data_IF_114397097932
#
_entry.id   IF_114397097932
#
_cell.length_a   1.000
_cell.length_b   1.000
_cell.length_c   1.000
_cell.angle_alpha   90.00
_cell.angle_beta   90.00
_cell.angle_gamma   90.00
#
_symmetry.space_group_name_H-M   'P 1'
#
loop_
_entity.id
_entity.type
_entity.pdbx_description
1 polymer ?
#
# COMPACT_ATOMS: atom_id res chain seq x y z
N UNK A 1 -12.33 -0.44 41.90
CA UNK A 1 -12.41 -0.45 40.36
C UNK A 1 -11.85 -2.07 40.49
N UNK A 2 -12.22 -2.36 39.57
CA UNK A 2 -11.41 -3.58 38.88
C UNK A 2 -10.52 -3.09 37.66
N UNK A 3 -9.84 -2.77 38.45
CA UNK A 3 -8.13 -2.40 37.42
C UNK A 3 -7.80 -3.24 36.25
N UNK A 4 -7.84 -3.01 35.12
CA UNK A 4 -7.52 -4.17 33.97
C UNK A 4 -5.58 -4.11 34.31
N UNK A 5 -5.45 -5.92 33.90
CA UNK A 5 -3.73 -6.12 34.36
C UNK A 5 -3.36 -6.19 32.52
N UNK A 6 -3.32 -4.80 32.50
CA UNK A 6 -2.44 -4.33 31.39
C UNK A 6 -1.57 -5.31 30.53
N UNK A 7 -1.53 -5.69 29.56
CA UNK A 7 -0.92 -7.03 29.07
C UNK A 7 0.64 -6.88 29.05
N UNK A 8 1.48 -5.48 28.95
CA UNK A 8 2.62 -5.14 29.65
C UNK A 8 2.97 -5.04 30.98
N UNK A 9 2.17 -5.66 31.93
CA UNK A 9 2.63 -5.74 33.62
C UNK A 9 2.87 -7.27 33.80
N UNK A 10 2.92 -7.95 32.59
CA UNK A 10 2.64 -9.66 32.95
C UNK A 10 4.51 -10.10 33.12
N UNK A 11 4.90 -10.70 33.90
CA UNK A 11 6.14 -11.39 34.44
C UNK A 11 5.81 -12.59 33.40
N UNK A 12 7.95 -12.78 32.40
CA UNK A 12 6.98 -14.15 31.17
C UNK A 12 8.34 -15.24 31.76
N UNK A 13 8.05 -16.02 31.56
CA UNK A 13 9.41 -17.20 31.69
C UNK A 13 10.13 -17.30 30.74
N UNK A 14 11.53 -17.85 30.54
CA UNK A 14 11.69 -17.74 29.63
C UNK A 14 11.69 -18.03 28.37
N UNK A 15 10.24 -19.25 28.31
CA UNK A 15 10.56 -20.12 26.93
C UNK A 15 9.06 -18.72 26.37
N UNK A 16 8.05 -17.84 27.41
CA UNK A 16 7.42 -17.27 26.64
C UNK A 16 7.81 -15.95 26.17
N UNK A 17 9.44 -15.17 26.78
CA UNK A 17 9.94 -14.40 26.48
C UNK A 17 10.71 -14.54 24.75
N UNK A 18 10.86 -15.79 24.87
CA UNK A 18 11.96 -16.54 23.71
C UNK A 18 10.94 -16.75 22.44
N UNK A 19 9.66 -16.90 22.70
CA UNK A 19 8.56 -17.55 21.34
C UNK A 19 8.12 -15.86 21.09
N UNK A 20 7.74 -15.12 22.29
CA UNK A 20 7.46 -13.28 21.93
C UNK A 20 8.93 -12.99 20.97
N UNK A 21 9.76 -13.29 21.02
CA UNK A 21 11.08 -12.35 20.49
C UNK A 21 10.70 -13.15 18.92
N UNK A 22 10.92 -14.23 18.97
CA UNK A 22 10.75 -14.96 17.68
C UNK A 22 9.79 -15.04 17.02
N UNK A 23 8.15 -14.36 17.60
CA UNK A 23 7.05 -14.07 16.93
C UNK A 23 7.41 -12.80 15.62
N UNK A 24 8.07 -11.83 16.67
CA UNK A 24 8.30 -10.16 16.11
C UNK A 24 8.96 -9.93 15.39
N UNK A 25 10.04 -11.16 15.16
CA UNK A 25 11.49 -11.08 14.18
C UNK A 25 11.20 -11.74 12.68
N UNK A 26 9.94 -12.93 13.15
CA UNK A 26 9.53 -13.31 12.32
C UNK A 26 8.91 -12.37 11.26
N UNK A 27 7.75 -11.80 11.91
CA UNK A 27 6.58 -11.01 11.41
C UNK A 27 7.67 -9.79 10.71
N UNK A 28 8.50 -9.32 11.29
CA UNK A 28 8.98 -8.15 10.82
C UNK A 28 9.96 -8.97 9.60
N UNK A 29 10.67 -9.79 9.23
CA UNK A 29 11.75 -10.41 8.51
C UNK A 29 10.75 -10.70 7.34
N UNK A 30 9.09 -11.09 7.63
CA UNK A 30 8.28 -11.45 6.67
C UNK A 30 8.07 -9.87 6.05
N UNK A 31 8.04 -8.80 6.46
CA UNK A 31 7.24 -7.70 6.20
C UNK A 31 8.85 -7.18 5.34
N UNK A 32 10.27 -7.88 6.00
CA UNK A 32 11.08 -6.88 4.90
C UNK A 32 11.39 -7.44 3.81
N UNK A 33 10.94 -9.67 3.32
CA UNK A 33 11.15 -9.82 2.52
C UNK A 33 9.63 -9.86 1.62
N UNK A 34 9.00 -9.43 1.81
CA UNK A 34 7.62 -8.91 0.63
C UNK A 34 7.91 -7.48 0.51
N UNK A 35 8.37 -6.49 1.32
CA UNK A 35 9.26 -5.26 0.88
C UNK A 35 9.77 -5.44 -0.74
N UNK A 36 10.72 -5.93 0.18
CA UNK A 36 11.94 -6.11 -1.58
C UNK A 36 11.36 -7.38 -2.46
N UNK A 37 10.93 -7.91 -1.92
CA UNK A 37 9.76 -8.82 -3.02
C UNK A 37 8.85 -7.43 -4.17
N UNK A 38 8.41 -6.45 -3.44
CA UNK A 38 7.85 -5.64 -4.22
C UNK A 38 7.92 -4.29 -4.81
N UNK A 39 9.44 -4.24 -4.45
CA UNK A 39 10.14 -3.35 -4.85
C UNK A 39 10.74 -3.93 -6.19
N UNK A 40 11.44 -5.26 -6.38
CA UNK A 40 11.67 -5.72 -7.59
C UNK A 40 10.77 -5.73 -8.51
N UNK A 41 9.47 -6.36 -8.30
CA UNK A 41 8.60 -6.63 -8.92
C UNK A 41 7.31 -5.22 -9.52
N UNK A 42 8.01 -3.82 -9.48
CA UNK A 42 7.21 -2.66 -9.47
C UNK A 42 6.95 -2.50 -11.40
N UNK A 43 7.79 -2.99 -11.95
CA UNK A 43 7.61 -2.95 -13.41
C UNK A 43 6.52 -4.67 -14.14
N UNK A 44 6.33 -5.43 -13.25
CA UNK A 44 5.32 -6.80 -13.91
C UNK A 44 4.28 -5.82 -14.07
N UNK A 45 3.95 -5.08 -13.43
CA UNK A 45 2.41 -4.34 -13.48
C UNK A 45 2.46 -2.91 -15.08
N UNK A 46 1.05 -2.85 -15.19
CA UNK A 46 1.58 -1.64 -16.11
C UNK A 46 1.23 -0.53 -15.40
N UNK A 47 1.73 0.76 -16.55
CA UNK A 47 1.59 2.06 -15.17
C UNK A 47 0.75 2.89 -14.81
N UNK A 48 -0.78 2.00 -15.22
CA UNK A 48 -2.17 2.11 -14.36
C UNK A 48 -1.94 1.76 -12.95
N UNK A 49 -1.50 0.76 -12.74
CA UNK A 49 -1.63 -0.07 -11.83
C UNK A 49 -0.38 -0.36 -10.68
N UNK A 50 0.78 0.48 -11.21
CA UNK A 50 1.77 0.23 -10.88
C UNK A 50 1.72 1.45 -8.98
N UNK A 51 0.85 1.90 -9.33
CA UNK A 51 0.69 2.94 -7.56
C UNK A 51 0.52 1.88 -6.54
N UNK A 52 -0.38 0.91 -7.10
CA UNK A 52 -0.22 -0.52 -5.92
C UNK A 52 0.54 -1.00 -5.40
N UNK A 53 1.53 -1.43 -6.21
CA UNK A 53 2.88 -1.95 -5.69
C UNK A 53 3.98 -0.55 -5.15
N UNK A 54 3.49 0.50 -5.56
CA UNK A 54 4.01 1.39 -4.20
C UNK A 54 3.72 1.79 -3.21
N UNK A 55 2.50 1.36 -3.36
CA UNK A 55 1.86 1.43 -1.99
C UNK A 55 2.35 0.10 -0.91
N UNK A 56 1.95 -1.10 -1.87
CA UNK A 56 2.46 -2.87 -0.91
C UNK A 56 4.07 -2.66 -0.55
N UNK A 57 4.64 -1.35 -1.28
CA UNK A 57 6.07 -1.31 -0.40
C UNK A 57 5.98 -0.52 0.44
N UNK A 58 5.19 0.66 0.52
CA UNK A 58 5.26 1.96 2.09
C UNK A 58 4.46 0.61 3.06
N UNK A 59 2.91 0.40 2.93
CA UNK A 59 2.94 -0.99 4.14
C UNK A 59 3.87 -1.40 4.20
N UNK A 60 4.26 -2.71 3.63
CA UNK A 60 5.31 -3.65 4.59
C UNK A 60 6.65 -2.78 5.02
N UNK A 61 7.38 -1.95 4.20
CA UNK A 61 8.55 -1.17 4.65
C UNK A 61 8.18 -0.07 6.44
N UNK A 62 6.34 0.41 6.25
CA UNK A 62 6.40 1.01 7.86
C UNK A 62 6.18 -0.45 8.59
N UNK A 63 5.45 -1.37 8.37
CA UNK A 63 5.57 -1.92 9.24
C UNK A 63 6.81 -3.11 9.73
N UNK A 64 8.01 -3.32 8.73
CA UNK A 64 8.87 -3.65 8.88
C UNK A 64 9.87 -2.84 10.37
N UNK A 65 9.70 -1.37 9.80
CA UNK A 65 10.18 -0.51 10.58
C UNK A 65 9.85 -0.88 12.12
N UNK A 66 7.91 -0.97 11.71
CA UNK A 66 7.22 -0.78 13.28
C UNK A 66 8.00 -1.98 14.04
N UNK A 67 8.14 -3.16 13.37
CA UNK A 67 8.38 -4.60 13.97
C UNK A 67 9.90 -4.39 14.51
N UNK A 68 10.47 -3.66 13.57
CA UNK A 68 11.98 -3.45 14.94
C UNK A 68 12.05 -2.88 15.92
N UNK A 69 10.82 -1.35 15.80
CA UNK A 69 11.07 -1.27 17.32
C UNK A 69 10.13 -1.83 18.48
N UNK A 70 9.12 -2.75 17.80
CA UNK A 70 8.49 -4.00 18.62
C UNK A 70 9.50 -4.30 19.62
N UNK A 71 10.75 -5.46 18.57
CA UNK A 71 11.63 -6.14 19.36
C UNK A 71 12.71 -5.28 19.94
N UNK A 72 12.85 -4.07 19.67
CA UNK A 72 13.89 -3.07 20.55
C UNK A 72 13.03 -2.40 21.63
N UNK A 73 11.59 -2.45 21.88
CA UNK A 73 11.11 -2.23 22.77
C UNK A 73 10.83 -3.19 23.89
N UNK A 74 10.74 -4.61 23.11
CA UNK A 74 10.54 -5.48 23.99
C UNK A 74 11.88 -5.79 24.75
N UNK A 75 12.67 -5.93 23.90
CA UNK A 75 13.97 -6.27 24.69
C UNK A 75 14.15 -5.37 25.82
N UNK A 76 13.60 -3.73 25.62
CA UNK A 76 14.33 -2.99 26.94
C UNK A 76 13.29 -2.93 27.72
N UNK A 77 11.85 -3.35 27.91
CA UNK A 77 10.81 -3.35 28.10
C UNK A 77 10.79 -4.08 29.19
N UNK A 78 11.76 -5.66 29.41
CA UNK A 78 11.60 -6.56 30.33
C UNK A 78 13.22 -6.58 31.03
N UNK A 79 13.29 -6.64 31.66
CA UNK A 79 14.48 -7.23 32.98
C UNK A 79 14.51 -8.69 33.05
N UNK A 80 15.41 -8.97 33.01
CA UNK A 80 16.03 -11.00 33.61
C UNK A 80 16.26 -10.41 35.00
N UNK A 81 15.04 -11.33 36.26
CA UNK A 81 15.18 -11.15 37.67
C UNK A 81 15.37 -12.73 37.88
N UNK A 82 16.41 -13.57 38.16
CA UNK A 82 16.18 -14.85 38.22
C UNK A 82 16.02 -15.78 36.72
N UNK A 83 15.07 -16.43 37.44
CA UNK A 83 14.64 -17.36 36.38
C UNK A 83 13.53 -16.73 35.43
N UNK A 84 13.11 -15.55 36.04
CA UNK A 84 11.55 -14.76 35.21
C UNK A 84 12.04 -13.63 34.41
N UNK A 85 11.64 -13.03 33.25
CA UNK A 85 11.59 -11.47 32.67
C UNK A 85 10.15 -10.65 33.27
N UNK A 86 10.88 -9.59 34.01
CA UNK A 86 10.11 -8.63 34.50
C UNK A 86 9.73 -7.81 34.26
N UNK A 87 8.92 -6.95 33.33
CA UNK A 87 8.83 -6.02 33.08
C UNK A 87 8.70 -4.68 33.38
N UNK A 88 9.71 -3.39 32.97
CA UNK A 88 10.08 -2.14 33.22
C UNK A 88 9.28 -1.32 32.81
N UNK A 89 9.17 0.04 33.41
CA UNK A 89 8.06 1.37 33.36
C UNK A 89 7.99 1.18 31.54
N UNK A 90 8.90 0.81 30.68
CA UNK A 90 9.16 0.56 29.02
C UNK A 90 8.24 -0.10 28.19
N UNK A 91 7.95 -1.47 29.16
CA UNK A 91 6.82 -2.71 28.44
C UNK A 91 5.71 -2.32 27.77
N UNK A 92 5.04 -0.98 28.07
CA UNK A 92 4.15 -0.55 27.66
C UNK A 92 4.72 -0.63 25.53
N UNK A 93 5.58 0.08 25.65
CA UNK A 93 6.33 0.21 24.32
C UNK A 93 6.30 -0.68 23.44
N UNK A 94 6.60 -2.04 24.41
CA UNK A 94 6.45 -2.90 23.59
C UNK A 94 5.04 -3.55 22.72
N UNK A 95 4.13 -2.75 23.16
CA UNK A 95 2.94 -2.62 21.79
C UNK A 95 2.57 -1.61 21.68
N UNK A 96 2.76 -0.13 21.39
CA UNK A 96 2.53 0.82 21.20
C UNK A 96 2.58 0.91 19.41
N UNK A 97 3.81 0.24 19.02
CA UNK A 97 4.46 0.64 17.61
C UNK A 97 3.00 0.06 16.54
N UNK A 98 2.56 -1.03 17.08
CA UNK A 98 1.42 -1.78 16.26
C UNK A 98 0.42 -0.28 15.87
N UNK A 99 0.32 0.31 16.70
CA UNK A 99 -0.55 1.87 16.66
C UNK A 99 -0.25 2.63 15.87
N UNK A 100 0.93 2.62 15.31
CA UNK A 100 1.82 3.68 15.12
C UNK A 100 1.66 3.11 13.47
N UNK A 101 1.86 2.19 13.38
CA UNK A 101 2.17 1.36 12.20
C UNK A 101 0.29 1.25 11.61
N UNK A 102 -0.15 0.67 12.32
CA UNK A 102 -1.96 0.66 12.03
C UNK A 102 -2.20 1.85 12.04
N UNK A 103 -2.37 3.44 12.11
CA UNK A 103 -2.34 4.30 12.00
C UNK A 103 -2.12 5.00 10.42
N UNK A 104 -1.30 4.85 9.92
CA UNK A 104 -0.51 4.92 8.72
C UNK A 104 -1.06 3.67 7.12
N UNK A 105 -0.73 2.57 7.93
CA UNK A 105 -0.98 1.31 7.03
C UNK A 105 -2.18 0.79 6.84
N UNK A 106 -3.22 0.81 7.97
CA UNK A 106 -4.69 0.64 7.34
C UNK A 106 -5.42 1.28 6.14
N UNK A 107 -5.44 2.54 6.67
CA UNK A 107 -5.60 3.23 5.17
C UNK A 107 -4.74 3.46 3.61
N UNK A 108 -3.91 2.61 4.19
CA UNK A 108 -3.27 2.38 2.47
C UNK A 108 -3.79 1.17 1.95
N UNK A 109 -3.97 0.10 3.13
CA UNK A 109 -4.60 -0.53 2.50
C UNK A 109 -6.22 -0.76 2.08
N UNK A 110 -6.67 -0.10 2.80
CA UNK A 110 -7.92 0.82 2.23
C UNK A 110 -8.32 1.15 0.79
N UNK A 111 -7.25 2.28 0.82
CA UNK A 111 -6.32 2.52 -0.77
C UNK A 111 -6.63 1.57 -2.25
N UNK A 112 -5.48 0.77 -1.65
CA UNK A 112 -5.17 -0.49 -2.35
C UNK A 112 -5.92 -1.07 -3.02
N UNK A 113 -7.30 -1.87 -2.13
CA UNK A 113 -8.14 -2.53 -2.12
C UNK A 113 -8.89 -1.47 -3.12
N UNK A 114 -9.57 -0.32 -2.93
CA UNK A 114 -10.31 0.37 -3.49
C UNK A 114 -9.68 0.45 -4.80
N UNK A 115 -8.18 0.62 -5.00
CA UNK A 115 -7.50 1.34 -6.65
C UNK A 115 -7.52 -0.16 -7.15
N UNK A 116 -7.03 -1.06 -6.98
CA UNK A 116 -7.43 -2.13 -7.57
C UNK A 116 -9.00 -3.08 -8.20
N UNK A 117 -9.47 -2.27 -7.27
CA UNK A 117 -11.14 -2.60 -7.88
C UNK A 117 -11.46 -1.44 -9.56
N UNK A 118 -12.56 -1.75 -10.06
CA UNK A 118 -13.10 -0.91 -11.06
C UNK A 118 -13.44 -0.05 -10.84
N UNK A 119 -13.70 0.95 -9.29
CA UNK A 119 -13.98 1.92 -9.42
C UNK A 119 -13.35 3.21 -9.42
N UNK A 120 -13.65 3.80 -10.12
CA UNK A 120 -12.80 5.58 -11.25
C UNK A 120 -13.27 6.95 -10.14
N UNK A 121 -12.39 7.55 -10.75
CA UNK A 121 -13.07 9.04 -10.59
C UNK A 121 -13.91 9.67 -9.32
N UNK A 122 -14.83 10.20 -9.53
CA UNK A 122 -15.02 11.27 -7.82
C UNK A 122 -15.75 10.36 -6.67
N UNK A 123 -16.42 9.02 -7.37
CA UNK A 123 -16.35 8.02 -6.76
C UNK A 123 -15.97 6.98 -5.70
N UNK A 124 -14.67 7.12 -6.86
CA UNK A 124 -13.45 6.24 -6.17
C UNK A 124 -12.88 7.30 -4.92
N UNK A 125 -12.41 8.51 -5.34
CA UNK A 125 -12.14 9.36 -4.33
C UNK A 125 -13.09 9.58 -2.94
N UNK A 126 -14.13 9.90 -3.71
CA UNK A 126 -15.16 9.69 -2.08
C UNK A 126 -15.08 8.37 -1.38
N UNK A 127 -14.91 7.22 -1.74
CA UNK A 127 -14.65 6.27 -0.83
C UNK A 127 -13.24 5.97 -0.33
N UNK A 128 -12.30 6.39 -0.88
CA UNK A 128 -10.96 6.60 -0.36
C UNK A 128 -10.80 7.46 1.16
N UNK A 129 -11.34 9.06 0.72
CA UNK A 129 -11.31 9.81 1.61
C UNK A 129 -11.95 9.63 3.25
N UNK A 130 -13.74 8.60 2.60
CA UNK A 130 -14.01 7.74 3.82
C UNK A 130 -13.29 6.81 4.39
N UNK A 131 -12.65 6.02 3.83
CA UNK A 131 -11.78 4.84 4.50
C UNK A 131 -10.51 5.38 4.87
N UNK A 132 -10.42 6.14 4.44
CA UNK A 132 -8.99 6.73 5.21
C UNK A 132 -9.34 7.72 6.53
N UNK A 133 -10.44 7.95 6.59
CA UNK A 133 -10.79 8.90 7.89
C UNK A 133 -11.09 7.77 8.84
N UNK A 134 -12.22 7.08 8.28
CA UNK A 134 -12.44 6.07 9.08
C UNK A 134 -11.16 4.79 9.69
N UNK A 135 -10.54 4.57 9.04
CA UNK A 135 -9.37 4.17 9.56
C UNK A 135 -8.44 4.80 10.04
N UNK A 136 -8.04 5.98 10.23
CA UNK A 136 -6.95 6.53 10.69
C UNK A 136 -8.07 6.69 12.56
N UNK A 137 -9.66 7.46 12.23
CA UNK A 137 -9.97 7.11 13.46
C UNK A 137 -10.33 6.12 14.15
N UNK A 138 -10.61 4.76 13.44
CA UNK A 138 -10.79 3.30 14.21
C UNK A 138 -9.10 3.04 15.22
N UNK A 139 -7.97 3.70 13.86
CA UNK A 139 -6.74 3.63 14.77
C UNK A 139 -6.61 4.35 16.36
N UNK A 140 -6.97 5.68 15.91
CA UNK A 140 -6.52 6.64 16.83
C UNK A 140 -7.51 6.86 18.28
N UNK A 141 -8.95 6.32 17.89
CA UNK A 141 -9.67 5.91 19.22
C UNK A 141 -9.12 4.54 20.09
N UNK A 142 -9.15 3.29 19.08
CA UNK A 142 -8.21 2.39 19.89
C UNK A 142 -7.14 2.70 20.75
N UNK A 143 -6.22 3.31 20.21
CA UNK A 143 -4.84 4.03 20.90
C UNK A 143 -5.36 4.47 22.21
N UNK A 144 -6.13 5.83 22.12
CA UNK A 144 -6.59 6.05 23.26
C UNK A 144 -6.79 5.78 24.45
N UNK A 145 -8.09 4.95 24.35
CA UNK A 145 -8.38 3.65 24.99
C UNK A 145 -7.66 2.87 25.58
N UNK A 146 -6.88 2.21 24.59
CA UNK A 146 -6.73 0.74 25.00
C UNK A 146 -4.70 1.37 25.58
N UNK A 147 -4.23 2.53 25.17
CA UNK A 147 -2.62 2.64 25.31
C UNK A 147 -2.34 3.83 26.15
N UNK A 148 -3.01 4.97 26.38
CA UNK A 148 -2.95 6.31 26.43
C UNK A 148 -3.68 6.86 27.59
N UNK A 149 -4.75 6.54 27.69
CA UNK A 149 -5.97 6.78 29.10
C UNK A 149 -5.28 6.21 30.28
N UNK A 150 -5.03 6.13 31.57
CA UNK A 150 -4.31 5.86 32.74
C UNK A 150 -3.71 5.01 32.07
N UNK A 151 -2.11 4.57 31.34
CA UNK A 151 -1.74 3.91 30.54
C UNK A 151 -2.46 2.53 30.80
N UNK A 152 -3.12 2.56 29.97
CA UNK A 152 -4.04 1.31 29.71
C UNK A 152 -4.40 0.69 30.99
N UNK A 153 -4.78 0.77 32.02
CA UNK A 153 -5.19 0.63 32.67
C UNK A 153 -6.50 0.86 33.05
N UNK A 154 -7.89 1.90 32.64
CA UNK A 154 -8.98 2.12 32.83
C UNK A 154 -9.86 1.22 31.75
N UNK A 155 -10.46 0.22 32.75
CA UNK A 155 -11.37 -0.85 32.19
C UNK A 155 -12.78 0.10 31.06
N UNK A 156 -13.04 1.14 32.45
CA UNK A 156 -13.82 1.91 31.57
C UNK A 156 -13.60 2.96 30.40
N UNK A 157 -12.24 3.40 30.27
CA UNK A 157 -11.86 3.90 28.90
C UNK A 157 -11.56 2.79 27.67
N UNK A 158 -10.81 2.07 28.35
CA UNK A 158 -10.87 0.74 26.98
C UNK A 158 -12.11 0.17 26.60
N UNK A 159 -13.45 0.24 27.12
CA UNK A 159 -15.08 0.22 27.00
C UNK A 159 -15.17 0.87 25.67
N UNK A 160 -15.26 2.24 26.59
CA UNK A 160 -15.97 3.26 25.80
C UNK A 160 -15.27 4.08 24.70
N UNK A 161 -13.90 3.45 24.27
CA UNK A 161 -12.71 3.90 23.17
C UNK A 161 -13.31 2.96 22.39
N UNK A 162 -13.42 1.73 22.83
CA UNK A 162 -13.02 0.53 21.96
C UNK A 162 -14.44 -0.08 21.20
N UNK A 163 -15.89 1.10 21.71
CA UNK A 163 -16.74 0.46 20.86
C UNK A 163 -17.08 2.17 20.31
N UNK A 164 -16.12 3.03 20.81
CA UNK A 164 -16.01 4.23 19.55
C UNK A 164 -15.67 3.56 18.53
N UNK A 165 -14.17 3.03 18.40
CA UNK A 165 -13.25 2.11 17.32
C UNK A 165 -14.13 1.60 16.53
N UNK A 166 -14.96 0.81 17.39
CA UNK A 166 -15.69 -0.46 16.37
C UNK A 166 -16.67 0.06 15.89
N UNK A 167 -17.76 1.38 16.00
CA UNK A 167 -18.56 1.51 14.67
C UNK A 167 -17.44 2.36 13.55
N UNK A 168 -15.96 2.82 13.43
CA UNK A 168 -15.64 3.00 12.19
C UNK A 168 -14.88 1.79 11.75
N UNK A 169 -14.65 0.75 12.23
CA UNK A 169 -14.41 -0.81 12.19
C UNK A 169 -15.66 -1.32 11.24
N UNK A 170 -16.73 -1.27 11.59
CA UNK A 170 -18.22 -1.56 11.01
C UNK A 170 -18.17 -0.99 9.70
N UNK A 171 -17.84 0.76 9.70
CA UNK A 171 -17.95 1.63 8.40
C UNK A 171 -16.77 0.43 7.55
N UNK A 172 -15.46 0.49 7.42
CA UNK A 172 -14.22 -0.24 7.19
C UNK A 172 -15.06 -1.50 6.59
N UNK A 173 -15.43 -2.83 7.50
CA UNK A 173 -16.32 -3.66 6.51
C UNK A 173 -17.79 -3.27 5.89
N UNK A 174 -18.37 -2.61 5.66
CA UNK A 174 -19.33 -2.23 4.90
C UNK A 174 -18.36 -1.21 3.96
N UNK A 175 -17.48 -1.15 3.39
CA UNK A 175 -16.82 -0.36 2.35
C UNK A 175 -16.10 -1.78 1.78
N UNK A 176 -15.33 -2.42 2.68
CA UNK A 176 -14.69 -3.44 2.07
C UNK A 176 -15.62 -4.48 1.07
N UNK A 177 -17.15 -4.80 1.34
CA UNK A 177 -18.15 -5.46 1.54
C UNK A 177 -18.09 -4.43 -0.06
N UNK A 178 -18.76 -3.18 -0.18
CA UNK A 178 -19.32 -2.59 -0.97
C UNK A 178 -18.37 -2.04 -2.53
N UNK A 179 -16.88 -2.43 -2.24
CA UNK A 179 -15.65 -2.22 -2.84
C UNK A 179 -15.94 -4.00 -3.51
N UNK A 180 -15.59 -4.93 -2.78
CA UNK A 180 -15.96 -6.26 -3.25
C UNK A 180 -16.87 -7.03 -3.98
N UNK A 181 -18.09 -6.82 -3.36
CA UNK A 181 -19.42 -6.69 -4.70
C UNK A 181 -19.36 -6.00 -5.91
N UNK A 182 -19.30 -4.65 -5.77
CA UNK A 182 -19.10 -3.78 -7.03
C UNK A 182 -18.37 -4.29 -7.95
N UNK A 183 -16.66 -4.44 -7.75
CA UNK A 183 -15.74 -4.51 -8.06
C UNK A 183 -15.73 -5.80 -9.01
N UNK A 184 -16.10 -6.90 -8.09
CA UNK A 184 -16.49 -8.28 -8.17
C UNK A 184 -17.72 -8.68 -9.42
N UNK A 185 -18.71 -7.71 -9.18
CA UNK A 185 -19.74 -7.62 -10.61
C UNK A 185 -18.45 -7.37 -11.99
N UNK A 186 -18.14 -6.11 -11.65
CA UNK A 186 -17.48 -5.10 -13.25
C UNK A 186 -16.35 -6.50 -13.42
N UNK A 187 -15.40 -7.35 -12.85
CA UNK A 187 -15.03 -8.22 -13.15
C UNK A 187 -15.42 -9.83 -12.86
N UNK A 188 -16.60 -10.33 -13.22
CA UNK A 188 -17.31 -10.95 -13.25
C UNK A 188 -16.60 -12.18 -14.25
N UNK A 189 -16.11 -11.60 -15.27
CA UNK A 189 -15.52 -12.61 -16.42
C UNK A 189 -13.86 -12.95 -16.50
N UNK A 190 -13.44 -11.82 -14.90
CA UNK A 190 -11.78 -12.36 -15.10
C UNK A 190 -11.49 -12.92 -14.32
N UNK A 191 -10.29 -13.61 -14.04
CA UNK A 191 -9.30 -14.27 -12.99
C UNK A 191 -9.28 -13.27 -12.00
N UNK A 192 -9.52 -11.85 -12.34
CA UNK A 192 -9.29 -10.97 -11.03
C UNK A 192 -10.09 -10.72 -9.88
N UNK A 193 -11.65 -11.09 -10.13
CA UNK A 193 -13.09 -11.11 -9.68
C UNK A 193 -12.42 -12.21 -8.58
N UNK A 194 -12.14 -13.25 -8.76
CA UNK A 194 -11.67 -14.06 -7.21
C UNK A 194 -10.85 -13.38 -6.38
N UNK A 195 -9.72 -12.96 -7.01
CA UNK A 195 -8.35 -12.45 -6.24
C UNK A 195 -9.13 -11.50 -5.43
N UNK A 196 -9.68 -10.36 -5.64
CA UNK A 196 -10.44 -9.56 -5.30
C UNK A 196 -11.03 -10.08 -4.13
N UNK A 197 -12.26 -10.92 -4.31
CA UNK A 197 -13.08 -11.31 -3.22
C UNK A 197 -12.10 -12.24 -2.21
N UNK A 198 -11.39 -12.80 -2.27
CA UNK A 198 -10.12 -13.13 -1.62
C UNK A 198 -9.38 -11.97 -0.74
N UNK A 199 -9.04 -10.86 -1.35
CA UNK A 199 -8.39 -9.78 -1.06
C UNK A 199 -9.37 -9.07 0.32
N UNK A 200 -10.77 -9.22 0.29
CA UNK A 200 -11.50 -8.52 1.00
C UNK A 200 -12.35 -9.23 2.07
N UNK A 201 -12.30 -10.44 1.39
CA UNK A 201 -12.05 -12.03 3.09
C UNK A 201 -11.44 -12.35 3.60
N UNK A 202 -9.80 -11.69 3.41
CA UNK A 202 -9.02 -11.84 3.85
C UNK A 202 -9.21 -10.92 5.08
N UNK A 203 -8.99 -9.41 4.76
CA UNK A 203 -8.82 -8.32 5.39
C UNK A 203 -9.93 -8.76 6.95
N UNK A 204 -11.91 -8.94 6.39
CA UNK A 204 -12.54 -8.85 6.95
C UNK A 204 -12.35 -9.89 8.08
N UNK A 205 -12.13 -11.12 7.95
CA UNK A 205 -11.51 -12.45 8.65
C UNK A 205 -10.07 -12.02 9.60
N UNK A 206 -9.15 -11.65 8.72
CA UNK A 206 -7.85 -11.47 9.52
C UNK A 206 -8.21 -10.00 10.92
N UNK A 207 -9.03 -8.98 10.65
CA UNK A 207 -8.59 -7.99 11.33
C UNK A 207 -9.87 -8.33 12.57
N UNK A 208 -10.56 -9.41 12.57
CA UNK A 208 -11.67 -9.83 13.80
C UNK A 208 -10.62 -10.05 14.79
N UNK A 209 -9.03 -10.72 14.27
CA UNK A 209 -8.39 -10.57 15.71
C UNK A 209 -7.82 -9.75 16.29
N UNK A 210 -7.60 -8.00 15.70
CA UNK A 210 -7.32 -7.11 16.51
C UNK A 210 -8.24 -6.86 17.73
N UNK A 211 -9.88 -6.25 17.48
CA UNK A 211 -10.89 -6.39 18.05
C UNK A 211 -10.78 -7.49 19.77
N UNK A 212 -10.68 -8.91 19.08
CA UNK A 212 -10.73 -9.53 19.95
C UNK A 212 -9.44 -9.35 20.95
N UNK A 213 -8.20 -9.08 20.57
CA UNK A 213 -6.95 -8.98 21.54
C UNK A 213 -7.39 -7.90 22.33
N UNK A 214 -7.42 -6.98 21.39
CA UNK A 214 -7.92 -5.78 22.21
C UNK A 214 -9.22 -5.94 23.72
N UNK A 215 -9.94 -6.42 23.40
CA UNK A 215 -10.46 -6.75 24.61
C UNK A 215 -10.30 -7.55 25.56
N UNK A 216 -9.55 -8.90 24.92
CA UNK A 216 -8.93 -9.27 26.17
C UNK A 216 -7.68 -8.81 26.97
N UNK A 217 -7.25 -7.33 26.83
CA UNK A 217 -6.37 -6.49 27.34
C UNK A 217 -7.25 -6.37 29.39
N UNK A 218 -8.89 -6.25 28.74
CA UNK A 218 -9.64 -6.39 29.93
C UNK A 218 -9.59 -7.31 30.74
N UNK A 219 -9.60 -8.30 30.14
CA UNK A 219 -9.74 -10.04 31.01
C UNK A 219 -8.70 -10.73 31.04
N UNK A 220 -7.92 -10.93 30.13
CA UNK A 220 -6.42 -11.62 29.80
C UNK A 220 -5.48 -11.53 31.02
N UNK A 221 -4.53 -12.01 31.80
CA UNK A 221 -3.80 -12.20 32.36
C UNK A 221 -2.63 -13.31 32.35
N UNK A 222 -1.64 -12.85 32.49
CA UNK A 222 -0.62 -14.25 32.99
C UNK A 222 -0.11 -14.08 31.33
N UNK A 223 1.97 -14.60 31.85
CA UNK A 223 2.48 -14.40 30.21
C UNK A 223 2.38 -15.73 29.50
N UNK A 224 1.56 -16.59 29.17
CA UNK A 224 1.09 -17.54 28.06
C UNK A 224 -0.02 -16.88 27.58
N UNK A 225 -0.85 -15.65 27.98
CA UNK A 225 -1.69 -15.47 27.31
C UNK A 225 -1.30 -13.80 26.69
N UNK A 226 -0.12 -12.98 27.50
CA UNK A 226 0.42 -12.80 26.39
C UNK A 226 1.27 -12.79 25.17
N UNK A 227 1.75 -14.24 25.75
CA UNK A 227 2.31 -14.57 24.15
C UNK A 227 1.98 -14.80 23.56
N UNK A 228 0.63 -15.51 23.33
CA UNK A 228 -0.38 -15.65 22.51
C UNK A 228 -0.89 -14.79 21.83
N UNK A 229 -0.83 -12.91 22.46
CA UNK A 229 -2.19 -11.90 22.00
C UNK A 229 -0.59 -11.71 20.99
N UNK A 230 0.64 -11.60 21.24
CA UNK A 230 1.93 -11.07 20.53
C UNK A 230 1.77 -12.04 19.28
N UNK A 231 1.96 -13.30 19.25
CA UNK A 231 2.07 -14.34 18.09
C UNK A 231 0.27 -13.97 17.48
N UNK A 232 -0.76 -14.01 17.54
CA UNK A 232 -1.68 -13.78 16.89
C UNK A 232 -1.46 -12.28 16.18
N UNK A 233 -1.40 -11.65 17.36
CA UNK A 233 -0.92 -10.11 16.40
C UNK A 233 0.03 -10.09 15.49
N UNK A 234 1.08 -10.59 15.42
CA UNK A 234 2.27 -11.07 13.87
C UNK A 234 2.07 -11.70 13.35
N UNK A 235 1.16 -12.94 13.11
CA UNK A 235 0.28 -13.65 12.33
C UNK A 235 -0.53 -12.91 11.25
N UNK A 236 -1.54 -12.58 12.28
CA UNK A 236 -2.33 -11.47 11.47
C UNK A 236 -1.91 -10.52 10.93
N UNK A 237 -1.30 -9.63 11.19
CA UNK A 237 0.03 -8.63 10.73
C UNK A 237 0.33 -9.48 9.06
N UNK A 238 0.79 -10.42 9.20
CA UNK A 238 1.96 -11.29 8.34
C UNK A 238 0.68 -11.19 7.27
N UNK A 239 -0.24 -12.06 7.62
CA UNK A 239 -1.53 -12.20 6.25
C UNK A 239 -2.37 -10.82 5.94
N UNK A 240 -2.18 -9.90 6.82
CA UNK A 240 -2.67 -8.71 6.36
C UNK A 240 -1.71 -7.63 5.62
N UNK A 241 -1.14 -8.32 5.42
CA UNK A 241 0.13 -7.24 4.85
C UNK A 241 1.02 -8.14 3.67
N UNK A 242 1.26 -8.94 4.07
CA UNK A 242 1.67 -9.86 2.97
C UNK A 242 1.14 -10.44 2.06
N UNK A 243 0.30 -11.54 2.83
CA UNK A 243 -0.96 -12.28 2.24
C UNK A 243 -1.91 -11.41 1.14
N UNK A 244 -1.97 -10.40 1.91
CA UNK A 244 -3.40 -8.96 1.47
C UNK A 244 -2.52 -8.82 0.11
N UNK A 245 -1.30 -8.01 0.51
CA UNK A 245 -0.56 -8.01 -0.70
C UNK A 245 -0.08 -8.25 -1.92
N UNK A 246 0.20 -9.70 -1.53
CA UNK A 246 0.38 -11.11 -2.65
C UNK A 246 -1.00 -10.77 -3.74
N UNK A 247 -1.93 -10.61 -2.68
CA UNK A 247 -3.27 -10.57 -3.66
C UNK A 247 -3.32 -9.43 -4.59
N UNK A 248 -3.46 -8.09 -3.96
CA UNK A 248 -2.95 -6.57 -4.64
C UNK A 248 -2.55 -7.22 -5.92
N UNK A 249 -1.44 -7.64 -5.84
CA UNK A 249 -0.29 -7.95 -6.59
C UNK A 249 -1.11 -8.36 -7.96
N UNK A 250 -1.21 -9.82 -7.49
CA UNK A 250 -2.12 -10.66 -8.41
C UNK A 250 -3.07 -9.91 -9.49
N UNK A 251 -4.39 -9.49 -8.69
CA UNK A 251 -4.91 -8.15 -9.28
C UNK A 251 -4.73 -7.06 -10.08
N UNK A 252 -3.66 -6.70 -9.99
CA UNK A 252 -2.65 -5.88 -10.60
C UNK A 252 -2.26 -6.34 -11.86
N UNK A 253 -1.88 -7.29 -11.91
CA UNK A 253 -0.71 -8.10 -13.00
C UNK A 253 -1.86 -9.04 -13.82
N UNK A 254 -2.98 -9.27 -13.35
CA UNK A 254 -4.31 -10.00 -14.13
C UNK A 254 -4.96 -8.65 -14.75
N UNK A 255 -5.12 -7.55 -14.14
CA UNK A 255 -5.45 -6.51 -15.00
C UNK A 255 -4.64 -5.99 -16.45
N UNK A 256 -3.37 -5.63 -15.84
CA UNK A 256 -2.32 -5.32 -17.03
C UNK A 256 -2.32 -6.13 -18.22
N UNK A 257 -2.22 -7.51 -17.83
CA UNK A 257 -2.86 -8.11 -18.55
C UNK A 257 -3.90 -8.51 -19.60
N UNK A 258 -5.11 -8.01 -19.05
CA UNK A 258 -6.26 -7.86 -19.94
C UNK A 258 -6.20 -6.58 -20.67
N UNK A 259 -5.22 -5.44 -20.08
CA UNK A 259 -5.26 -3.99 -20.61
C UNK A 259 -4.24 -4.13 -21.48
N UNK A 260 -3.57 -5.30 -21.48
CA UNK A 260 -2.43 -5.01 -22.88
C UNK A 260 -2.96 -5.95 -23.54
N UNK A 261 -3.41 -7.05 -23.89
CA UNK A 261 -4.18 -8.17 -24.51
C UNK A 261 -5.35 -7.41 -25.69
N UNK A 262 -6.13 -6.18 -24.80
CA UNK A 262 -7.18 -5.62 -25.81
C UNK A 262 -6.44 -4.27 -26.00
N UNK A 263 -5.05 -4.06 -26.28
CA UNK A 263 -4.29 -2.92 -26.30
C UNK A 263 -4.61 -1.47 -25.77
N UNK A 264 -5.05 -1.28 -24.57
CA UNK A 264 -5.08 -0.43 -24.22
C UNK A 264 -3.79 -0.01 -23.59
N UNK A 265 -3.35 -0.73 -23.15
CA UNK A 265 -1.59 -0.07 -22.58
C UNK A 265 -0.96 -1.21 -22.41
N UNK A 266 0.56 -0.88 -22.43
CA UNK A 266 1.34 -1.35 -23.27
C UNK A 266 2.58 -2.23 -22.38
N UNK A 267 3.08 -3.33 -22.36
CA UNK A 267 3.78 -3.33 -21.31
C UNK A 267 5.25 -4.62 -21.95
N UNK A 268 6.42 -4.42 -22.03
CA UNK A 268 7.45 -4.66 -22.84
C UNK A 268 7.62 -5.76 -22.51
N UNK A 269 7.69 -6.26 -21.32
CA UNK A 269 7.88 -7.91 -20.91
C UNK A 269 6.50 -8.59 -21.05
N UNK A 270 6.39 -9.91 -21.50
CA UNK A 270 5.79 -10.57 -20.98
C UNK A 270 4.89 -10.84 -19.58
N UNK A 271 3.62 -11.08 -19.43
CA UNK A 271 2.78 -10.91 -18.27
C UNK A 271 2.67 -12.58 -17.64
N UNK A 272 3.11 -13.42 -16.73
CA UNK A 272 2.88 -14.49 -16.01
C UNK A 272 2.49 -14.58 -14.53
N UNK A 273 1.63 -15.45 -14.89
CA UNK A 273 1.07 -15.77 -12.97
C UNK A 273 1.00 -16.85 -12.92
N UNK A 274 1.64 -17.83 -11.63
CA UNK A 274 1.47 -19.19 -11.70
C UNK A 274 2.38 -19.75 -12.75
N UNK A 275 3.12 -19.39 -12.94
CA UNK A 275 3.90 -19.97 -14.43
C UNK A 275 2.76 -20.26 -15.91
N UNK A 276 1.79 -19.41 -15.53
CA UNK A 276 1.10 -19.59 -16.71
C UNK A 276 1.27 -18.19 -17.53
N UNK A 277 1.21 -17.78 -19.32
CA UNK A 277 0.84 -16.35 -19.39
C UNK A 277 0.49 -15.52 -20.00
N UNK A 278 -0.09 -14.86 -19.27
CA UNK A 278 -1.27 -14.16 -19.42
C UNK A 278 -1.16 -13.11 -20.74
N UNK A 279 -0.49 -12.56 -20.74
CA UNK A 279 -0.15 -11.67 -22.06
C UNK A 279 1.50 -11.75 -22.89
N UNK A 280 1.36 -11.30 -23.58
CA UNK A 280 2.51 -10.89 -24.81
C UNK A 280 3.09 -9.42 -24.36
N UNK A 281 4.65 -9.45 -24.63
CA UNK A 281 4.93 -8.41 -24.58
C UNK A 281 4.46 -7.08 -25.95
N UNK A 282 4.31 -6.44 -25.33
CA UNK A 282 3.79 -5.17 -26.21
C UNK A 282 4.66 -3.51 -26.17
N UNK A 283 5.54 -3.27 -27.24
CA UNK A 283 5.62 -2.09 -26.91
C UNK A 283 5.49 -0.91 -27.83
N UNK A 284 5.58 0.33 -27.07
CA UNK A 284 4.24 1.18 -27.44
C UNK A 284 5.29 1.55 -29.35
N UNK A 285 4.36 1.32 -30.03
CA UNK A 285 5.13 1.97 -31.52
C UNK A 285 4.88 3.80 -31.23
N UNK A 286 6.19 4.04 -31.70
CA UNK A 286 6.11 5.25 -31.82
C UNK A 286 5.77 5.88 -33.42
N UNK A 287 4.49 6.60 -33.53
CA UNK A 287 3.85 7.39 -34.62
C UNK A 287 5.07 7.93 -35.20
N UNK A 288 5.47 7.38 -36.48
CA UNK A 288 6.37 7.71 -37.80
C UNK A 288 5.49 9.09 -38.49
N UNK A 289 6.42 9.88 -37.57
CA UNK A 289 5.15 11.16 -38.38
C UNK A 289 5.61 11.60 -39.90
N UNK A 290 4.14 11.42 -40.61
CA UNK A 290 4.10 10.87 -42.08
C UNK A 290 4.52 11.80 -43.11
N UNK A 291 5.29 11.22 -43.61
CA UNK A 291 6.71 11.02 -44.87
C UNK A 291 5.65 12.20 -45.36
N UNK A 292 6.46 13.36 -45.48
CA UNK A 292 6.28 14.84 -46.27
C UNK A 292 6.26 13.65 -47.91
N UNK A 293 5.44 14.14 -49.00
CA UNK A 293 5.64 13.75 -50.15
C UNK A 293 7.06 14.51 -50.96
N UNK A 294 7.89 14.43 -51.38
CA UNK A 294 8.71 14.67 -51.88
C UNK A 294 8.57 15.30 -53.29
N UNK A 295 8.46 16.65 -53.24
CA UNK A 295 8.23 17.48 -53.97
C UNK A 295 9.50 18.12 -54.82
N UNK A 296 9.87 17.12 -55.44
CA UNK A 296 11.43 17.36 -56.18
C UNK A 296 11.33 16.50 -57.24
N UNK A 297 10.60 16.28 -58.38
CA UNK A 297 10.83 15.78 -59.53
C UNK A 297 10.04 16.39 -60.58
N UNK A 298 10.22 17.80 -60.55
CA UNK A 298 9.92 18.68 -62.42
C UNK A 298 10.82 19.66 -62.57
N UNK A 299 11.96 19.58 -63.31
CA UNK A 299 12.61 20.67 -63.78
C UNK A 299 12.51 19.36 -65.14
N UNK A 300 11.40 20.11 -65.75
CA UNK A 300 11.40 20.41 -67.29
C UNK A 300 12.49 21.03 -68.08
N UNK A 301 13.48 20.03 -68.70
CA UNK A 301 14.05 21.42 -69.86
C UNK A 301 13.41 21.70 -70.70
N UNK A 302 14.23 22.88 -70.45
CA UNK A 302 13.05 23.74 -72.38
C UNK A 302 14.13 24.81 -72.58
N UNK A 303 15.25 24.47 -73.02
CA UNK A 303 15.80 25.62 -74.07
C UNK A 303 14.88 26.64 -74.78
N UNK A 304 15.49 27.70 -74.87
CA UNK A 304 15.57 28.90 -76.00
C UNK A 304 16.93 30.22 -75.36
N UNK A 305 17.59 30.43 -76.39
CA UNK A 305 17.81 31.74 -77.24
C UNK A 305 18.01 32.81 -75.82
N UNK A 306 19.06 33.08 -76.44
CA UNK A 306 19.83 34.76 -75.88
C UNK A 306 19.81 35.64 -77.00
N UNK A 307 19.51 36.95 -76.79
CA UNK A 307 19.57 38.40 -77.59
C UNK A 307 20.20 39.30 -76.40
N UNK A 308 21.01 40.28 -76.60
CA UNK A 308 21.33 41.62 -76.81
C UNK A 308 20.98 42.42 -75.40
N UNK A 309 21.56 43.83 -75.26
CA UNK A 309 21.63 45.42 -74.97
C UNK A 309 21.67 45.60 -73.42
N UNK A 310 21.87 45.75 -72.77
CA UNK A 310 23.03 47.24 -72.63
C UNK A 310 22.04 48.58 -72.69
N UNK A 311 21.97 49.61 -71.24
CA UNK A 311 21.98 50.48 -71.06
C UNK A 311 22.17 50.69 -69.24
N UNK A 312 22.99 51.44 -68.49
CA UNK A 312 23.64 52.51 -68.74
C UNK A 312 22.94 53.92 -67.50
N UNK A 313 23.26 54.30 -66.35
CA UNK A 313 23.73 55.29 -66.16
C UNK A 313 22.69 55.68 -64.85
N UNK A 314 23.60 56.47 -63.87
CA UNK A 314 23.73 56.99 -62.75
C UNK A 314 22.47 56.98 -61.66
N UNK A 315 22.75 58.13 -60.22
CA UNK A 315 23.49 59.03 -59.89
C UNK A 315 23.20 59.34 -58.83
N UNK A 316 24.07 59.74 -57.61
CA UNK A 316 23.44 60.67 -56.63
C UNK A 316 23.65 60.23 -55.21
N UNK A 317 24.09 60.31 -54.08
CA UNK A 317 23.78 61.47 -53.53
C UNK A 317 23.27 60.94 -51.68
N UNK A 318 24.67 60.86 -51.46
CA UNK A 318 25.20 61.63 -49.88
C UNK A 318 24.10 61.71 -48.69
N UNK A 319 25.02 61.07 -47.87
CA UNK A 319 24.71 61.91 -46.14
C UNK A 319 23.55 61.94 -45.03
N UNK A 320 24.75 61.55 -44.05
CA UNK A 320 24.09 61.94 -42.74
C UNK A 320 22.69 61.81 -42.05
N UNK A 321 22.92 61.18 -40.77
CA UNK A 321 23.70 61.76 -39.60
C UNK A 321 23.77 60.56 -38.36
N UNK A 322 24.72 60.49 -37.43
CA UNK A 322 25.22 60.02 -36.52
C UNK A 322 23.60 60.43 -34.95
N UNK A 323 23.46 59.22 -34.43
CA UNK A 323 23.37 59.38 -32.44
C UNK A 323 22.51 59.82 -31.95
N UNK A 324 21.68 59.40 -30.98
CA UNK A 324 22.66 58.61 -29.74
C UNK A 324 22.52 57.28 -29.66
#
# INVERSE_FOLDING_TARGET
MLDTLSPWKASLTLAEHSIIIYALSVAGLAMFAFFAKSWVSRTEVTSRYRSSTYAGLCITGIAFLSYVLLVVEFAIGYERRGSMWVPNANAILSWAPRYFDWTVTVPLLMIELIAVATIAGAAARRLRFVAVAAAFLMISTGYIGGIVIDSGQSITALWIWGVISGIFMVVLYLLIIYVVVKGGRDLAVTPAATSLRNAGLLLIVTWLAYPIIFGLQGWGHGGAVITWMQVVLSVADIVAKVGFGSLIHKIAKTRSAIDVTRGIDTLPESIWISSEKLADGVTARLETPPVKPDTSSTHASSSTDGSNAVSSVADGGSAHAARP
#
